data_IF_647355790362
#
_entry.id   IF_647355790362
#
_cell.length_a   1.000
_cell.length_b   1.000
_cell.length_c   1.000
_cell.angle_alpha   90.00
_cell.angle_beta   90.00
_cell.angle_gamma   90.00
#
_symmetry.space_group_name_H-M   'P 1'
#
loop_
_entity.id
_entity.type
_entity.pdbx_description
1 polymer ?
#
# COMPACT_ATOMS: atom_id res chain seq x y z
N UNK A 1 12.23 -15.45 21.24
CA UNK A 1 11.95 -15.18 20.94
C UNK A 1 11.15 -14.67 19.70
N UNK A 2 9.86 -14.64 19.79
CA UNK A 2 9.29 -14.33 19.38
C UNK A 2 9.73 -13.65 17.53
N UNK A 3 8.94 -13.94 16.97
CA UNK A 3 9.53 -13.25 15.61
C UNK A 3 9.88 -11.95 15.19
N UNK A 4 9.97 -11.26 14.12
CA UNK A 4 9.89 -10.15 14.59
C UNK A 4 8.60 -9.65 13.67
N UNK A 5 8.09 -8.59 14.50
CA UNK A 5 6.57 -7.94 13.78
C UNK A 5 6.35 -7.45 13.25
N UNK A 6 5.67 -7.64 11.88
CA UNK A 6 5.98 -6.74 10.72
C UNK A 6 4.55 -6.05 10.17
N UNK A 7 4.69 -4.70 9.86
CA UNK A 7 3.91 -3.68 9.42
C UNK A 7 2.94 -4.48 8.40
N UNK A 8 1.74 -4.37 8.43
CA UNK A 8 0.63 -4.56 7.55
C UNK A 8 -0.15 -3.65 6.77
N UNK A 9 -0.16 -3.59 6.16
CA UNK A 9 -1.50 -2.28 5.92
C UNK A 9 -2.78 -2.99 4.77
N UNK A 10 -2.50 -4.00 3.83
CA UNK A 10 -3.19 -5.01 3.38
C UNK A 10 -3.64 -4.48 1.79
N UNK A 11 -2.45 -3.94 0.93
CA UNK A 11 -2.51 -3.66 -0.39
C UNK A 11 -2.36 -4.86 -1.49
N UNK A 12 -2.41 -5.08 -2.28
CA UNK A 12 -2.19 -5.52 -3.02
C UNK A 12 -1.46 -4.62 -4.40
N UNK A 13 -0.37 -3.96 -4.96
CA UNK A 13 0.54 -3.43 -5.73
C UNK A 13 1.10 -4.46 -6.97
N UNK A 14 1.37 -3.48 -8.18
CA UNK A 14 1.97 -3.94 -9.23
C UNK A 14 2.78 -2.56 -9.75
N UNK A 15 3.43 -2.66 -10.44
CA UNK A 15 4.70 -1.92 -11.42
C UNK A 15 3.01 -0.85 -12.34
N UNK A 16 3.78 0.01 -12.82
CA UNK A 16 2.74 1.02 -13.45
C UNK A 16 3.57 0.61 -14.76
N UNK A 17 3.47 0.32 -16.02
CA UNK A 17 4.06 -0.15 -16.91
C UNK A 17 3.46 0.66 -17.74
N UNK A 18 4.41 1.17 -19.00
CA UNK A 18 4.14 2.53 -20.07
C UNK A 18 2.66 1.96 -21.06
N UNK A 19 2.03 0.42 -20.62
CA UNK A 19 0.96 0.16 -21.25
C UNK A 19 -0.21 0.38 -20.52
N UNK A 20 0.19 0.37 -19.13
CA UNK A 20 -1.22 0.53 -18.36
C UNK A 20 -1.16 1.90 -17.77
N UNK A 21 0.04 3.14 -17.78
CA UNK A 21 0.23 4.53 -17.93
C UNK A 21 -0.75 4.81 -18.82
N UNK A 22 -0.72 4.55 -20.08
CA UNK A 22 -1.32 4.90 -21.33
C UNK A 22 -2.87 4.57 -21.30
N UNK A 23 -3.31 3.25 -20.57
CA UNK A 23 -4.96 2.79 -20.91
C UNK A 23 -5.53 3.74 -19.91
N UNK A 24 -4.87 3.76 -18.54
CA UNK A 24 -5.25 4.32 -17.67
C UNK A 24 -4.99 5.40 -17.00
N UNK A 25 -4.20 6.40 -18.28
CA UNK A 25 -3.66 7.93 -17.71
C UNK A 25 -3.47 7.66 -16.55
N UNK A 26 -2.59 6.85 -16.21
CA UNK A 26 -2.05 7.35 -15.03
C UNK A 26 -0.45 8.02 -15.13
N UNK A 27 -0.15 8.17 -13.92
CA UNK A 27 1.64 8.43 -13.69
C UNK A 27 2.79 7.85 -14.23
N UNK A 28 3.62 8.02 -15.05
CA UNK A 28 4.52 7.07 -15.18
C UNK A 28 5.47 6.66 -13.99
N UNK A 29 5.28 7.15 -12.53
CA UNK A 29 5.91 6.84 -11.74
C UNK A 29 5.24 6.26 -10.85
N UNK A 30 5.50 5.85 -9.90
CA UNK A 30 4.37 5.81 -8.81
C UNK A 30 4.36 3.76 -8.41
N UNK A 31 3.45 3.61 -7.96
CA UNK A 31 2.81 1.98 -7.70
C UNK A 31 1.32 1.70 -7.51
N UNK A 32 1.26 1.27 -8.51
CA UNK A 32 0.01 0.83 -8.69
C UNK A 32 -1.14 0.10 -7.85
N UNK A 33 -2.08 0.57 -6.64
CA UNK A 33 -2.40 0.02 -5.81
C UNK A 33 -3.63 -1.21 -6.99
N UNK A 34 -3.01 -2.48 -6.97
CA UNK A 34 -4.26 -3.43 -7.58
C UNK A 34 -5.86 -3.66 -6.84
N UNK A 35 -5.50 -3.42 -5.64
CA UNK A 35 -6.51 -4.32 -5.11
C UNK A 35 -6.71 -3.93 -3.49
N UNK A 36 -7.48 -4.20 -2.58
CA UNK A 36 -7.14 -4.26 -0.99
C UNK A 36 -7.80 -4.97 -0.44
N UNK A 37 -6.83 -5.40 0.66
CA UNK A 37 -7.54 -6.73 1.68
C UNK A 37 -8.97 -6.04 2.46
N UNK A 38 -10.24 -6.77 2.08
CA UNK A 38 -11.22 -5.83 3.15
C UNK A 38 -10.88 -6.08 4.38
N UNK A 39 -11.18 -4.62 4.93
CA UNK A 39 -11.52 -4.58 6.45
C UNK A 39 -9.73 -3.95 6.58
N UNK A 40 -8.83 -4.02 5.50
CA UNK A 40 -7.76 -3.75 6.11
C UNK A 40 -7.19 -2.60 6.77
N UNK A 41 -6.53 -2.47 7.46
CA UNK A 41 -5.97 -0.67 7.66
C UNK A 41 -6.37 0.67 6.51
N UNK A 42 -5.49 -0.38 4.92
CA UNK A 42 -5.59 0.74 3.62
C UNK A 42 -7.22 0.69 3.50
N UNK A 43 -7.98 -0.26 3.59
CA UNK A 43 -9.39 0.12 3.68
C UNK A 43 -10.12 1.08 4.18
N UNK A 44 -9.86 1.09 5.34
CA UNK A 44 -10.48 1.82 6.72
C UNK A 44 -9.81 3.22 6.23
N UNK A 45 -8.47 3.09 5.69
CA UNK A 45 -7.71 4.70 5.61
C UNK A 45 -8.59 5.41 4.29
N UNK A 46 -9.43 5.06 3.61
CA UNK A 46 -10.01 5.17 2.34
C UNK A 46 -9.15 5.18 1.01
N UNK A 47 -8.03 4.60 0.89
CA UNK A 47 -7.64 3.57 -0.84
C UNK A 47 -8.91 3.14 -1.39
N UNK A 48 -8.32 3.59 -2.56
CA UNK A 48 -9.17 2.61 -3.13
C UNK A 48 -8.39 1.91 -4.46
N UNK A 49 -8.59 1.02 -5.34
CA UNK A 49 -7.92 0.13 -6.27
C UNK A 49 -8.15 1.44 -6.80
N UNK A 50 -6.88 1.74 -7.80
CA UNK A 50 -6.83 2.73 -8.98
C UNK A 50 -5.47 3.64 -8.31
N UNK A 51 -5.64 3.64 -7.26
CA UNK A 51 -4.90 4.90 -6.65
C UNK A 51 -3.24 4.01 -6.80
N UNK A 52 -2.63 5.40 -6.88
CA UNK A 52 -1.03 5.27 -7.40
C UNK A 52 -0.42 5.69 -6.06
N UNK A 53 0.31 4.93 -5.47
CA UNK A 53 0.67 5.07 -4.27
C UNK A 53 2.50 5.98 -4.29
N UNK A 54 2.71 7.16 -4.37
CA UNK A 54 4.41 8.02 -4.14
C UNK A 54 5.10 7.83 -3.15
N UNK A 55 4.59 8.25 -2.04
CA UNK A 55 5.58 7.62 -0.96
C UNK A 55 4.72 7.17 0.18
N UNK A 56 5.30 6.38 0.73
CA UNK A 56 5.34 6.34 2.00
C UNK A 56 5.55 6.91 3.58
N UNK A 57 5.07 7.23 3.94
CA UNK A 57 5.82 8.63 5.34
C UNK A 57 7.06 9.55 4.67
N UNK A 58 6.87 9.85 3.64
CA UNK A 58 7.26 11.17 3.61
C UNK A 58 8.60 9.88 2.62
N UNK A 59 8.70 8.75 2.64
CA UNK A 59 9.85 8.06 1.45
C UNK A 59 9.00 7.51 0.35
N UNK A 60 9.93 7.84 -0.73
CA UNK A 60 9.27 7.67 -2.37
C UNK A 60 9.43 6.22 -2.63
N UNK A 61 8.34 5.63 -2.73
CA UNK A 61 8.01 4.05 -3.71
C UNK A 61 8.38 3.86 -5.45
N UNK A 62 9.37 3.16 -5.37
CA UNK A 62 9.02 2.77 -6.77
C UNK A 62 9.26 1.49 -7.30
N UNK A 63 8.78 0.42 -6.61
CA UNK A 63 8.66 -0.97 -6.77
C UNK A 63 7.79 -1.46 -5.61
N UNK A 64 7.24 -3.01 -6.27
CA UNK A 64 6.20 -3.15 -5.17
C UNK A 64 6.60 -4.15 -3.52
N UNK A 65 8.09 -4.05 -4.01
CA UNK A 65 9.26 -5.10 -2.84
C UNK A 65 8.92 -3.39 -2.50
N UNK A 66 9.67 -2.91 -2.75
CA UNK A 66 9.95 -1.42 -1.92
C UNK A 66 8.52 -0.87 -0.79
N UNK A 67 7.71 -0.98 -1.66
CA UNK A 67 6.33 -1.26 -0.97
C UNK A 67 6.75 -1.64 0.41
N UNK A 68 6.59 -3.07 -0.40
CA UNK A 68 6.57 -4.10 1.10
C UNK A 68 7.48 -4.07 1.85
N UNK A 69 9.00 -3.40 1.85
CA UNK A 69 9.84 -3.10 2.45
C UNK A 69 9.46 -1.92 3.44
N UNK A 70 8.87 -0.79 2.58
CA UNK A 70 8.81 0.25 3.74
C UNK A 70 7.76 -0.24 4.62
N UNK A 71 6.48 -1.05 4.40
CA UNK A 71 5.37 -1.19 5.59
C UNK A 71 6.37 -1.85 6.49
N UNK A 72 6.70 -3.04 5.68
CA UNK A 72 7.19 -4.09 6.89
C UNK A 72 7.98 -3.68 8.33
N UNK A 73 8.62 -2.53 8.16
CA UNK A 73 9.51 -1.91 8.78
C UNK A 73 8.66 -0.74 9.74
N UNK A 74 7.66 -0.16 9.71
CA UNK A 74 6.62 -0.05 10.67
C UNK A 74 5.77 -0.68 11.25
N UNK A 75 5.62 -0.05 12.44
CA UNK A 75 5.12 -1.11 14.01
C UNK A 75 3.84 -0.87 13.81
N UNK A 76 3.16 -2.40 14.02
CA UNK A 76 1.67 -2.01 14.11
C UNK A 76 1.04 -1.20 15.08
N UNK A 77 -0.01 -0.03 14.83
CA UNK A 77 -0.31 0.74 15.69
C UNK A 77 -0.48 2.14 15.36
N UNK A 78 1.17 2.30 14.58
CA UNK A 78 1.70 3.46 13.79
C UNK A 78 0.97 3.85 12.87
N UNK A 79 0.29 5.20 12.77
CA UNK A 79 -0.37 6.01 12.16
C UNK A 79 0.72 6.55 10.86
N UNK A 80 0.50 6.29 9.85
CA UNK A 80 1.58 6.54 8.69
C UNK A 80 0.65 7.22 7.15
N UNK A 81 1.37 7.97 7.06
CA UNK A 81 1.06 9.35 6.20
C UNK A 81 1.44 8.53 4.81
N UNK A 82 0.31 8.48 3.73
CA UNK A 82 1.01 7.82 2.10
C UNK A 82 0.12 8.93 1.18
N UNK A 83 1.05 9.23 0.09
CA UNK A 83 0.95 10.08 -0.66
C UNK A 83 0.05 9.44 -1.58
N UNK A 84 -0.99 9.68 -2.29
CA UNK A 84 -1.30 8.75 -3.49
C UNK A 84 -1.73 9.87 -4.75
N UNK A 85 -1.92 9.16 -5.83
CA UNK A 85 -2.66 9.89 -6.86
C UNK A 85 -3.96 9.15 -7.34
N UNK A 86 -5.04 10.25 -6.97
CA UNK A 86 -6.09 9.95 -7.86
C UNK A 86 -6.86 10.42 -8.71
N UNK A 87 -6.72 9.93 -9.82
CA UNK A 87 -7.77 10.64 -11.28
C UNK A 87 -6.88 11.35 -11.25
N UNK A 88 -5.75 11.84 -10.81
CA UNK A 88 -4.63 12.65 -11.45
C UNK A 88 -4.50 14.07 -10.65
N UNK A 89 -5.36 13.74 -9.22
CA UNK A 89 -4.98 14.82 -8.15
C UNK A 89 -3.86 13.71 -6.98
N UNK A 90 -2.94 14.77 -6.14
CA UNK A 90 -2.27 14.23 -5.32
C UNK A 90 -3.29 14.35 -4.39
N UNK A 91 -3.33 13.43 -3.45
CA UNK A 91 -3.81 13.24 -2.17
C UNK A 91 -3.10 12.85 -0.67
N UNK A 92 -3.11 12.58 0.24
CA UNK A 92 -3.00 12.04 1.51
C UNK A 92 -3.73 11.17 1.66
N UNK A 93 -3.30 10.30 2.47
CA UNK A 93 -4.12 9.18 3.02
C UNK A 93 -3.74 8.85 4.36
N UNK A 94 -4.32 8.87 5.62
CA UNK A 94 -3.78 8.22 7.10
C UNK A 94 -3.87 7.32 7.20
N UNK A 95 -3.32 5.71 7.30
CA UNK A 95 -3.58 4.55 7.56
C UNK A 95 -2.80 4.07 8.68
N UNK A 96 -3.56 3.23 9.98
CA UNK A 96 -3.01 2.90 11.02
C UNK A 96 -2.53 1.32 10.55
N UNK A 97 -1.20 1.25 10.87
CA UNK A 97 -0.45 -0.22 10.40
C UNK A 97 -0.97 -0.90 11.15
N UNK A 98 -1.04 -2.49 10.42
CA UNK A 98 -1.98 -3.34 11.98
C UNK A 98 -0.90 -4.62 11.63
N UNK A 99 -0.82 -5.42 12.06
CA UNK A 99 -0.23 -6.48 12.11
C UNK A 99 -0.77 -7.32 10.75
N UNK A 100 0.46 -8.14 10.67
CA UNK A 100 0.17 -9.00 9.37
C UNK A 100 -1.03 -10.12 9.97
N UNK A 101 -2.06 -10.36 9.18
CA UNK A 101 -2.74 -11.78 9.77
C UNK A 101 -2.20 -13.01 9.47
N UNK A 102 -2.55 -13.75 10.44
CA UNK A 102 -1.48 -15.46 10.28
C UNK A 102 -2.74 -16.10 9.48
N UNK A 103 -1.91 -16.63 8.26
CA UNK A 103 -3.09 -17.36 7.65
C UNK A 103 -3.86 -18.30 7.83
N UNK A 104 -5.04 -18.27 7.70
CA UNK A 104 -6.02 -19.13 8.13
C UNK A 104 -6.67 -20.81 7.63
N UNK A 105 -5.75 -21.10 6.66
CA UNK A 105 -5.89 -21.58 5.56
C UNK A 105 -5.77 -23.38 6.12
N UNK A 106 -5.28 -23.30 7.58
CA UNK A 106 -4.59 -23.77 8.03
C UNK A 106 -6.14 -24.93 8.58
N UNK A 107 -6.97 -24.18 8.60
CA UNK A 107 -7.72 -24.83 9.62
C UNK A 107 -8.41 -25.09 9.31
N UNK A 108 -8.31 -25.13 9.13
CA UNK A 108 -8.84 -26.16 8.90
C UNK A 108 -8.87 -26.34 8.83
#
# INVERSE_FOLDING_TARGET
>A
TGGVVRGWIGIQVQEITPELAASFNLPPQGILIAGLARNSPADKGGLIPGDVLVTIDGTAVNTPHGVLEEVARLPPGRLVKLSIIRRGKLLDATVQVARRPIPTTSRE
#
